data_IF_441941138086
#
_entry.id   IF_441941138086
#
_cell.length_a   1.000
_cell.length_b   1.000
_cell.length_c   1.000
_cell.angle_alpha   90.00
_cell.angle_beta   90.00
_cell.angle_gamma   90.00
#
_symmetry.space_group_name_H-M   'P 1'
#
loop_
_entity.id
_entity.type
_entity.pdbx_description
1 polymer ?
#
# COMPACT_ATOMS: atom_id res chain seq x y z
N UNK A 1 1.72 4.54 -9.77
CA UNK A 1 0.25 3.71 -9.11
C UNK A 1 -0.89 4.49 -8.12
N UNK A 2 -2.06 4.40 -8.30
CA UNK A 2 -2.92 5.38 -7.42
C UNK A 2 -3.16 4.72 -6.30
N UNK A 3 -2.79 5.25 -5.49
CA UNK A 3 -2.89 5.50 -4.08
C UNK A 3 -4.09 4.78 -3.18
N UNK A 4 -4.53 3.62 -2.36
CA UNK A 4 -5.50 3.68 -1.97
C UNK A 4 -6.32 4.55 -0.82
N UNK A 5 -7.72 4.72 -1.39
CA UNK A 5 -8.18 6.06 -0.47
C UNK A 5 -9.28 5.92 -0.25
N UNK A 6 -9.18 5.74 1.23
CA UNK A 6 -11.15 4.82 2.00
C UNK A 6 -11.74 5.89 1.59
N UNK A 7 -13.10 6.14 0.79
CA UNK A 7 -14.44 6.78 0.64
C UNK A 7 -14.00 8.00 -0.74
N UNK A 8 -13.03 7.06 -1.26
CA UNK A 8 -12.39 7.67 -2.93
C UNK A 8 -11.92 6.87 -3.89
N UNK A 9 -11.32 5.68 -3.51
CA UNK A 9 -10.72 4.85 -4.53
C UNK A 9 -11.78 3.75 -4.57
N UNK A 10 -13.14 4.10 -4.85
CA UNK A 10 -14.17 2.80 -5.04
C UNK A 10 -13.99 2.71 -7.05
N UNK A 11 -14.89 1.21 -7.15
CA UNK A 11 -14.84 1.25 -8.81
C UNK A 11 -14.92 2.44 -9.73
N UNK A 12 -15.94 3.33 -9.18
CA UNK A 12 -16.31 4.20 -10.63
C UNK A 12 -15.37 5.23 -10.51
N UNK A 13 -14.46 5.53 -9.48
CA UNK A 13 -13.23 6.46 -9.09
C UNK A 13 -12.03 6.02 -10.20
N UNK A 14 -12.13 4.66 -9.93
CA UNK A 14 -10.50 3.57 -10.32
C UNK A 14 -10.68 3.95 -12.04
N UNK A 15 -12.19 3.06 -12.42
CA UNK A 15 -12.66 3.66 -13.96
C UNK A 15 -12.54 4.68 -14.53
N UNK A 16 -12.72 6.07 -14.03
CA UNK A 16 -12.61 7.56 -14.51
C UNK A 16 -11.15 7.37 -14.07
N UNK A 17 -10.58 7.30 -13.61
CA UNK A 17 -8.70 7.00 -13.74
C UNK A 17 -8.48 6.53 -14.74
N UNK A 18 -8.56 5.38 -15.25
CA UNK A 18 -7.86 4.02 -16.11
C UNK A 18 -8.87 4.88 -17.44
N UNK A 19 -9.91 5.59 -17.69
CA UNK A 19 -10.50 6.08 -19.12
C UNK A 19 -9.42 7.22 -19.30
N UNK A 20 -8.89 7.72 -18.16
CA UNK A 20 -7.91 9.42 -18.34
C UNK A 20 -6.70 8.91 -19.08
N UNK A 21 -6.68 7.62 -18.13
CA UNK A 21 -4.92 7.02 -18.89
C UNK A 21 -5.56 6.61 -20.06
N UNK A 22 -6.08 5.91 -20.45
CA UNK A 22 -6.02 4.62 -22.05
C UNK A 22 -6.24 6.38 -22.80
N UNK A 23 -7.22 7.18 -22.25
CA UNK A 23 -7.65 8.43 -23.36
C UNK A 23 -6.11 9.33 -23.76
N UNK A 24 -5.42 9.46 -22.97
CA UNK A 24 -4.05 9.65 -23.03
C UNK A 24 -2.71 9.35 -23.38
N UNK A 25 -2.72 8.15 -23.15
CA UNK A 25 -1.65 7.37 -23.67
C UNK A 25 -1.96 6.22 -24.36
N UNK A 26 -3.13 5.93 -25.24
CA UNK A 26 -3.56 4.80 -25.69
C UNK A 26 -3.45 3.28 -24.63
N UNK A 27 -2.81 3.23 -23.81
CA UNK A 27 -2.82 1.87 -22.78
C UNK A 27 -3.50 2.39 -21.67
N UNK A 28 -3.50 1.28 -20.42
CA UNK A 28 -3.65 1.64 -19.23
C UNK A 28 -2.33 0.36 -18.38
N UNK A 29 -2.13 0.58 -18.24
CA UNK A 29 -0.21 0.79 -17.27
C UNK A 29 -0.32 0.96 -15.53
N UNK A 30 -0.91 1.67 -15.69
CA UNK A 30 -1.29 1.88 -14.21
C UNK A 30 -1.31 1.11 -13.10
N UNK A 31 -1.07 0.91 -11.61
CA UNK A 31 -1.94 -0.20 -10.99
C UNK A 31 -3.02 0.66 -10.15
N UNK A 32 -4.09 0.39 -9.73
CA UNK A 32 -5.38 0.83 -9.33
C UNK A 32 -5.88 0.30 -8.05
N UNK A 33 -5.52 0.78 -6.56
CA UNK A 33 -5.60 0.41 -5.83
C UNK A 33 -7.01 0.24 -5.21
N UNK A 34 -7.97 -0.14 -4.93
CA UNK A 34 -9.20 -0.46 -4.06
C UNK A 34 -8.91 0.33 -2.62
N UNK A 35 -9.69 0.53 -1.79
CA UNK A 35 -10.03 1.00 -0.84
C UNK A 35 -9.82 -0.13 0.14
N UNK A 36 -9.48 -0.06 1.39
CA UNK A 36 -8.74 -0.45 2.62
C UNK A 36 -9.78 -1.14 2.68
N UNK A 37 -9.69 -2.91 3.03
CA UNK A 37 -10.89 -3.34 3.85
C UNK A 37 -9.87 -4.07 5.05
N UNK A 38 -10.32 -4.36 6.06
CA UNK A 38 -9.87 -5.20 7.23
C UNK A 38 -10.26 -6.81 6.93
N UNK A 39 -8.92 -7.46 6.99
CA UNK A 39 -9.13 -8.81 6.87
C UNK A 39 -10.15 -9.75 7.38
N UNK A 40 -10.25 -9.04 8.73
CA UNK A 40 -11.20 -9.51 9.68
C UNK A 40 -12.49 -9.67 8.84
N UNK A 41 -12.85 -8.50 8.76
CA UNK A 41 -14.76 -8.17 8.21
C UNK A 41 -14.41 -9.12 6.32
N UNK A 42 -13.66 -9.26 5.85
CA UNK A 42 -13.52 -10.23 4.61
C UNK A 42 -13.69 -11.83 4.67
N UNK A 43 -13.06 -12.02 6.19
CA UNK A 43 -13.07 -13.24 6.36
C UNK A 43 -14.56 -13.80 6.74
N UNK A 44 -14.91 -13.17 7.31
CA UNK A 44 -16.62 -13.24 8.27
C UNK A 44 -17.01 -12.84 7.18
N UNK A 45 -16.76 -12.53 6.07
CA UNK A 45 -18.04 -12.39 5.09
C UNK A 45 -18.79 -10.95 4.96
N UNK A 46 -18.39 -10.38 5.55
CA UNK A 46 -19.24 -8.56 5.90
C UNK A 46 -19.59 -8.27 4.50
N UNK A 47 -20.89 -7.90 4.26
CA UNK A 47 -21.36 -7.75 2.79
C UNK A 47 -20.64 -6.09 2.37
N UNK A 48 -20.65 -5.46 3.37
CA UNK A 48 -20.11 -4.31 2.79
C UNK A 48 -18.93 -4.36 2.37
N UNK A 49 -18.04 -5.25 3.32
CA UNK A 49 -16.58 -5.29 2.90
C UNK A 49 -16.57 -6.04 1.68
N UNK A 50 -17.92 -7.18 1.50
CA UNK A 50 -17.21 -7.64 -0.13
C UNK A 50 -17.95 -6.50 -0.82
N UNK A 51 -18.79 -5.88 -1.01
CA UNK A 51 -19.15 -4.81 -1.90
C UNK A 51 -17.86 -3.71 -1.64
N UNK A 52 -16.86 -3.57 -1.34
CA UNK A 52 -15.56 -2.86 -1.34
C UNK A 52 -14.64 -3.49 -2.18
N UNK A 53 -14.94 -5.00 -2.35
CA UNK A 53 -13.35 -5.76 -2.70
C UNK A 53 -14.26 -5.72 -4.39
N UNK A 54 -15.31 -4.94 -4.73
CA UNK A 54 -15.65 -5.48 -6.66
C UNK A 54 -14.68 -4.18 -7.44
N UNK A 55 -14.62 -5.02 -8.89
CA UNK A 55 -13.75 -4.20 -9.42
C UNK A 55 -14.83 -4.61 -10.71
N UNK A 56 -14.73 -3.84 -11.64
CA UNK A 56 -15.10 -3.60 -13.18
C UNK A 56 -14.49 -4.38 -13.99
N UNK A 57 -14.99 -4.97 -14.94
CA UNK A 57 -14.63 -6.08 -15.90
C UNK A 57 -13.30 -5.74 -16.52
N UNK A 58 -13.08 -4.31 -16.75
CA UNK A 58 -11.95 -4.00 -17.43
C UNK A 58 -10.77 -4.03 -16.54
N UNK A 59 -10.90 -4.01 -15.25
CA UNK A 59 -9.87 -3.98 -14.48
C UNK A 59 -8.53 -4.99 -13.72
N UNK A 60 -7.89 -5.10 -15.01
CA UNK A 60 -6.48 -5.82 -14.68
C UNK A 60 -4.93 -4.99 -14.92
N UNK A 61 -4.09 -5.43 -13.98
CA UNK A 61 -4.87 -6.24 -12.62
C UNK A 61 -5.38 -4.96 -11.84
N UNK A 62 -6.03 -6.73 -10.76
CA UNK A 62 -7.17 -6.13 -9.33
C UNK A 62 -6.64 -6.20 -8.64
N UNK A 63 -6.26 -4.87 -8.07
CA UNK A 63 -5.63 -4.58 -6.55
C UNK A 63 -6.05 -4.60 -5.50
N UNK A 64 -6.10 -5.39 -4.23
CA UNK A 64 -7.09 -5.22 -3.32
C UNK A 64 -5.98 -4.84 -1.88
N UNK A 65 -6.20 -3.71 -1.26
CA UNK A 65 -5.46 -3.50 -0.26
C UNK A 65 -6.31 -4.10 1.04
N UNK A 66 -5.41 -4.51 1.70
CA UNK A 66 -6.11 -5.43 3.01
C UNK A 66 -5.54 -4.41 4.48
N UNK A 67 -6.04 -4.66 5.38
CA UNK A 67 -5.68 -4.10 7.07
C UNK A 67 -5.87 -5.12 7.75
N UNK A 68 -4.72 -5.23 8.71
CA UNK A 68 -5.27 -6.39 10.10
C UNK A 68 -3.94 -5.78 10.45
N UNK A 69 -4.47 -6.63 12.27
CA UNK A 69 -3.34 -6.62 13.41
C UNK A 69 -3.50 -8.02 13.82
N UNK A 70 -3.32 -9.48 13.13
CA UNK A 70 -3.68 -10.34 12.88
C UNK A 70 -3.14 -11.23 12.31
N UNK A 71 -2.15 -12.16 12.23
CA UNK A 71 -1.39 -12.91 11.46
C UNK A 71 -2.13 -14.24 10.81
N UNK A 72 -3.08 -14.64 11.86
CA UNK A 72 -4.18 -15.39 11.58
C UNK A 72 -5.17 -15.21 10.35
N UNK A 73 -5.94 -14.31 11.19
CA UNK A 73 -6.81 -13.25 10.05
C UNK A 73 -6.51 -12.92 8.51
N UNK A 74 -4.65 -12.18 8.93
CA UNK A 74 -4.11 -12.09 7.51
C UNK A 74 -4.00 -13.35 6.39
N UNK A 75 -3.31 -14.22 6.89
CA UNK A 75 -3.20 -15.62 6.17
C UNK A 75 -4.59 -16.15 5.82
N UNK A 76 -5.94 -16.19 6.27
CA UNK A 76 -6.95 -16.58 6.05
C UNK A 76 -7.68 -15.60 4.88
N UNK A 77 -7.21 -14.25 5.36
CA UNK A 77 -8.22 -13.19 4.28
C UNK A 77 -7.32 -13.18 2.85
N UNK A 78 -5.89 -13.26 2.61
CA UNK A 78 -5.26 -13.59 1.35
C UNK A 78 -5.19 -14.65 0.78
N UNK A 79 -5.77 -16.04 1.25
CA UNK A 79 -6.07 -17.22 0.85
C UNK A 79 -7.40 -17.05 0.44
N UNK A 80 -8.20 -16.67 1.36
CA UNK A 80 -9.68 -16.18 0.63
C UNK A 80 -9.55 -15.71 -0.91
N UNK A 81 -8.35 -14.50 -1.34
CA UNK A 81 -8.37 -13.89 -2.13
C UNK A 81 -7.96 -14.31 -3.60
N UNK A 82 -6.99 -15.38 -2.89
CA UNK A 82 -6.46 -16.78 -3.76
C UNK A 82 -7.51 -17.51 -4.87
N UNK A 83 -7.81 -18.21 -3.40
CA UNK A 83 -9.37 -19.49 -3.31
C UNK A 83 -10.29 -18.91 -3.97
N UNK A 84 -10.59 -17.63 -4.17
CA UNK A 84 -11.99 -17.02 -4.89
C UNK A 84 -11.81 -16.32 -5.83
N UNK A 85 -10.29 -16.05 -6.59
CA UNK A 85 -9.83 -15.25 -7.19
C UNK A 85 -10.74 -13.72 -7.50
N UNK A 86 -10.40 -12.90 -6.25
CA UNK A 86 -10.90 -11.63 -5.89
C UNK A 86 -9.79 -10.60 -6.10
N UNK A 87 -8.64 -11.06 -6.54
CA UNK A 87 -7.83 -10.17 -6.53
C UNK A 87 -6.63 -10.02 -7.46
N UNK A 88 -5.47 -9.66 -8.23
CA UNK A 88 -4.38 -10.36 -8.86
C UNK A 88 -2.96 -9.73 -8.40
N UNK A 89 -3.27 -8.80 -7.46
CA UNK A 89 -2.22 -8.07 -6.22
C UNK A 89 -3.15 -7.72 -4.78
N UNK A 90 -2.13 -8.21 -3.75
CA UNK A 90 -2.34 -7.73 -1.97
C UNK A 90 -1.65 -6.75 -1.92
N UNK A 91 -1.85 -5.57 -1.55
CA UNK A 91 -1.57 -4.21 -0.95
C UNK A 91 -1.66 -4.71 0.57
N UNK A 92 -0.62 -4.26 1.50
CA UNK A 92 -0.93 -4.34 2.95
C UNK A 92 -1.08 -2.52 3.75
N UNK A 93 -1.94 -2.51 4.68
CA UNK A 93 -1.66 -1.15 4.93
C UNK A 93 -1.17 -1.11 6.05
N UNK A 94 0.10 -0.42 6.13
CA UNK A 94 0.61 0.13 7.21
C UNK A 94 1.01 1.44 7.58
N UNK A 95 -0.03 2.35 6.92
CA UNK A 95 0.42 3.77 6.60
C UNK A 95 -0.98 4.18 7.03
N UNK A 96 -1.80 3.96 7.83
CA UNK A 96 -3.38 4.60 8.08
C UNK A 96 -2.88 5.18 9.39
N UNK A 97 -3.01 6.98 8.94
CA UNK A 97 -2.59 7.21 10.96
C UNK A 97 -3.91 7.56 11.58
N UNK A 98 -4.98 7.32 11.18
CA UNK A 98 -6.47 7.28 11.72
C UNK A 98 -6.46 6.96 12.92
N UNK A 99 -7.17 7.80 13.92
CA UNK A 99 -6.63 6.73 15.99
C UNK A 99 -7.97 5.78 15.96
N UNK A 100 -9.10 5.54 15.09
CA UNK A 100 -9.44 4.19 14.85
C UNK A 100 -8.68 3.26 14.92
N UNK A 101 -7.90 3.05 13.89
CA UNK A 101 -6.89 2.49 13.15
C UNK A 101 -5.97 2.08 14.13
N UNK A 102 -5.26 3.30 14.74
CA UNK A 102 -3.61 2.98 15.43
C UNK A 102 -3.54 2.70 16.97
N UNK A 103 -5.08 3.26 17.47
CA UNK A 103 -5.32 2.81 18.73
C UNK A 103 -5.37 1.66 18.96
N UNK A 104 -5.72 0.93 17.79
CA UNK A 104 -6.04 -0.80 18.00
C UNK A 104 -4.49 -1.62 17.63
N UNK A 105 -3.36 -0.98 17.45
CA UNK A 105 -2.14 -1.12 16.95
C UNK A 105 -1.59 -1.27 15.58
N UNK A 106 -2.74 -0.47 14.60
CA UNK A 106 -2.22 -1.12 13.43
C UNK A 106 -2.33 0.44 12.41
N UNK A 107 -2.51 -0.05 11.36
CA UNK A 107 -2.20 0.84 9.99
C UNK A 107 -0.23 1.59 10.67
N UNK A 108 -0.29 2.73 10.53
CA UNK A 108 1.27 3.31 10.77
C UNK A 108 1.71 3.11 12.24
N UNK A 109 1.31 2.60 13.28
CA UNK A 109 1.30 1.81 14.56
C UNK A 109 2.30 0.64 14.37
N UNK A 110 2.08 0.07 13.66
CA UNK A 110 1.89 -1.67 13.64
C UNK A 110 3.61 -1.60 13.29
N UNK A 111 3.95 -1.14 12.64
CA UNK A 111 5.84 -1.49 12.00
C UNK A 111 6.34 -1.23 13.49
N UNK A 112 5.85 -0.24 14.43
CA UNK A 112 6.77 -0.38 15.97
C UNK A 112 7.20 -1.46 16.27
N UNK A 113 6.39 -2.58 16.25
CA UNK A 113 5.93 -4.05 16.97
C UNK A 113 6.54 -5.03 15.49
N UNK A 114 8.10 -4.55 15.49
CA UNK A 114 8.50 -5.11 14.42
C UNK A 114 8.44 -6.81 14.35
N UNK A 115 8.29 -7.55 15.26
CA UNK A 115 7.81 -8.82 14.97
C UNK A 115 6.61 -9.39 14.98
N UNK A 116 5.41 -8.82 15.50
CA UNK A 116 4.08 -8.81 14.87
C UNK A 116 4.18 -8.19 13.28
N UNK A 117 4.78 -7.26 13.11
CA UNK A 117 5.03 -6.64 11.66
C UNK A 117 5.47 -8.11 10.73
N UNK A 118 6.47 -8.12 10.51
CA UNK A 118 7.08 -9.08 9.73
C UNK A 118 5.87 -10.83 9.82
N UNK A 119 5.45 -11.14 11.45
CA UNK A 119 4.32 -12.26 11.02
C UNK A 119 3.04 -12.25 10.20
N UNK A 120 2.57 -10.71 10.09
CA UNK A 120 1.88 -10.32 9.99
C UNK A 120 2.06 -10.71 7.65
N UNK A 121 3.60 -10.20 7.86
CA UNK A 121 3.64 -9.62 5.85
C UNK A 121 3.84 -11.16 5.47
N UNK A 122 4.65 -11.85 6.36
CA UNK A 122 4.86 -13.67 5.89
C UNK A 122 3.41 -13.96 5.95
N UNK A 123 2.53 -13.81 6.80
CA UNK A 123 1.33 -15.18 6.69
C UNK A 123 0.88 -14.48 5.54
N UNK A 124 0.74 -12.97 5.06
CA UNK A 124 -0.09 -12.70 4.12
C UNK A 124 1.24 -13.75 2.38
N UNK A 125 1.89 -13.65 2.15
CA UNK A 125 3.00 -13.94 1.44
C UNK A 125 3.04 -15.63 0.92
N UNK A 126 2.80 -16.18 2.43
CA UNK A 126 2.57 -17.70 2.94
C UNK A 126 1.01 -17.87 2.27
N UNK A 127 0.33 -17.18 1.88
CA UNK A 127 -1.40 -17.24 1.73
C UNK A 127 -1.16 -17.52 0.41
N UNK A 128 0.33 -16.69 -0.30
CA UNK A 128 0.16 -16.99 -2.13
C UNK A 128 0.96 -17.77 -2.44
N UNK A 129 1.86 -18.32 -1.63
CA UNK A 129 2.71 -19.27 -2.39
C UNK A 129 2.36 -20.23 -3.32
N UNK A 130 3.09 -19.97 -4.63
CA UNK A 130 2.48 -21.30 -5.67
C UNK A 130 1.77 -20.35 -6.51
N UNK A 131 1.31 -19.34 -6.60
CA UNK A 131 0.35 -18.33 -7.22
C UNK A 131 1.26 -17.08 -7.81
N UNK A 132 0.79 -16.05 -8.81
CA UNK A 132 1.72 -15.23 -9.11
C UNK A 132 1.00 -13.87 -8.68
N UNK A 133 0.13 -13.93 -7.72
CA UNK A 133 -0.02 -12.83 -7.00
C UNK A 133 0.95 -12.10 -5.91
N UNK A 134 1.13 -10.76 -6.16
CA UNK A 134 2.49 -10.39 -5.07
C UNK A 134 2.07 -9.32 -4.29
N UNK A 135 2.48 -9.50 -3.01
CA UNK A 135 2.41 -9.09 -2.13
C UNK A 135 2.73 -8.15 -2.00
N UNK A 136 2.75 -6.26 -1.65
CA UNK A 136 3.08 -5.45 -0.97
C UNK A 136 2.92 -4.89 -0.25
N UNK A 137 3.80 -3.97 0.24
CA UNK A 137 3.56 -3.31 2.20
C UNK A 137 3.55 -1.57 1.13
N UNK A 138 2.29 -1.10 1.95
CA UNK A 138 2.45 0.51 2.58
C UNK A 138 2.49 1.42 3.37
N UNK A 139 3.61 1.96 3.66
CA UNK A 139 3.83 2.50 4.86
C UNK A 139 4.39 4.23 4.89
N UNK A 140 4.19 4.16 6.09
CA UNK A 140 4.44 6.09 6.83
C UNK A 140 6.41 6.01 7.09
N UNK A 141 6.83 7.03 7.53
CA UNK A 141 7.84 7.52 7.95
C UNK A 141 8.14 6.28 9.27
N UNK A 142 7.10 6.88 10.16
CA UNK A 142 7.31 6.22 11.61
C UNK A 142 5.64 6.93 12.31
N UNK A 143 6.00 6.93 13.62
CA UNK A 143 4.77 7.42 14.45
C UNK A 143 4.96 9.23 14.41
N UNK A 144 5.97 9.44 14.80
CA UNK A 144 6.47 10.67 15.13
C UNK A 144 7.97 11.27 15.09
N UNK A 145 8.25 12.14 15.14
CA UNK A 145 9.57 12.69 14.60
C UNK A 145 10.54 11.89 15.65
N UNK A 146 10.55 11.36 16.44
CA UNK A 146 11.60 10.39 17.36
C UNK A 146 11.14 8.96 17.59
N UNK A 147 10.01 8.83 16.51
CA UNK A 147 10.41 7.08 16.31
C UNK A 147 9.69 6.79 15.19
N UNK A 148 10.89 6.83 14.34
CA UNK A 148 11.14 6.89 12.92
C UNK A 148 10.97 5.09 12.76
N UNK A 149 10.35 4.21 11.84
CA UNK A 149 10.04 2.89 11.54
C UNK A 149 10.79 2.08 10.30
N UNK A 150 10.69 3.41 8.87
CA UNK A 150 10.63 3.09 7.96
C UNK A 150 12.01 2.27 7.73
N UNK A 151 12.57 2.54 7.90
CA UNK A 151 13.96 1.41 7.49
C UNK A 151 13.80 -0.12 8.28
N UNK A 152 14.07 -0.17 8.88
CA UNK A 152 13.71 -1.70 10.03
C UNK A 152 12.37 -1.93 9.02
N UNK A 153 11.03 -1.13 9.18
CA UNK A 153 10.21 -2.17 8.75
C UNK A 153 10.12 -2.36 6.79
N UNK A 154 11.01 -1.37 6.52
CA UNK A 154 11.14 -1.81 5.25
C UNK A 154 11.73 -3.05 5.05
N UNK A 155 13.07 -3.32 5.74
CA UNK A 155 13.66 -4.66 5.48
C UNK A 155 13.09 -6.10 5.92
N UNK A 156 12.49 -5.55 7.16
CA UNK A 156 11.48 -6.63 7.71
C UNK A 156 10.56 -7.25 6.50
N UNK A 157 10.53 -6.17 5.73
CA UNK A 157 8.97 -6.40 4.84
C UNK A 157 9.71 -7.31 3.71
N UNK A 158 10.94 -7.10 3.32
CA UNK A 158 11.46 -7.31 2.09
C UNK A 158 11.55 -9.02 2.47
N UNK A 159 12.22 -9.19 4.00
CA UNK A 159 12.57 -10.49 4.42
C UNK A 159 11.83 -11.49 4.75
N UNK A 160 10.34 -10.97 4.96
CA UNK A 160 9.22 -11.89 4.87
C UNK A 160 8.37 -11.75 2.99
N UNK A 161 9.06 -11.21 2.41
CA UNK A 161 8.55 -11.73 1.15
C UNK A 161 8.12 -10.49 0.19
N UNK A 162 7.87 -9.37 1.01
CA UNK A 162 7.27 -8.16 0.10
C UNK A 162 7.91 -8.06 -1.44
N UNK A 163 6.83 -7.81 -1.82
CA UNK A 163 7.46 -8.14 -3.70
C UNK A 163 7.83 -6.26 -3.96
N UNK A 164 7.00 -5.61 -3.19
CA UNK A 164 7.85 -3.95 -3.36
C UNK A 164 7.12 -3.23 -1.88
N UNK A 165 7.78 -2.34 -1.51
CA UNK A 165 7.58 -1.36 -0.26
C UNK A 165 7.42 -0.10 -1.13
N UNK A 166 6.35 0.64 -0.62
CA UNK A 166 5.60 2.08 -0.81
C UNK A 166 6.04 2.98 0.44
N UNK A 167 6.64 3.95 0.71
CA UNK A 167 6.93 4.82 1.95
C UNK A 167 6.15 6.14 1.19
N UNK A 168 5.16 6.58 2.39
CA UNK A 168 4.80 8.04 2.57
C UNK A 168 5.89 8.59 3.25
N UNK A 169 6.44 9.67 2.25
CA UNK A 169 7.14 10.85 3.44
C UNK A 169 6.93 11.58 4.54
N UNK A 170 5.85 11.19 5.20
CA UNK A 170 5.15 11.68 6.21
C UNK A 170 5.02 10.43 7.59
N UNK A 171 5.57 11.27 8.74
CA UNK A 171 4.76 9.97 9.77
C UNK A 171 3.31 9.88 10.14
N UNK A 172 2.69 9.50 11.09
CA UNK A 172 1.61 9.12 11.22
C UNK A 172 0.97 10.92 11.99
N UNK A 173 1.86 11.38 13.28
CA UNK A 173 1.75 12.37 13.97
C UNK A 173 1.57 13.62 12.46
N UNK A 174 2.29 13.65 11.32
CA UNK A 174 2.11 15.11 10.37
C UNK A 174 0.70 14.74 10.03
N UNK A 175 0.11 13.62 9.72
CA UNK A 175 -0.85 13.42 9.25
C UNK A 175 -0.76 13.58 7.72
N UNK A 176 -0.87 14.99 6.99
CA UNK A 176 -1.06 15.80 5.36
C UNK A 176 -0.33 16.86 5.89
N UNK A 177 0.00 17.18 7.09
CA UNK A 177 0.59 18.59 7.33
C UNK A 177 1.70 18.75 7.04
N UNK A 178 2.69 20.00 6.86
CA UNK A 178 3.57 20.66 6.26
C UNK A 178 4.29 19.59 5.52
N UNK A 179 5.51 19.33 4.53
CA UNK A 179 5.93 18.59 3.29
C UNK A 179 6.09 17.00 3.92
N UNK A 180 5.81 16.74 2.99
CA UNK A 180 6.17 15.14 2.88
C UNK A 180 8.52 14.74 2.58
N UNK A 181 8.92 14.34 2.93
CA UNK A 181 10.07 14.14 3.44
C UNK A 181 10.42 13.16 2.03
N UNK A 182 10.75 13.79 1.30
CA UNK A 182 11.75 12.82 0.00
C UNK A 182 12.85 12.23 0.29
N UNK A 183 13.26 12.92 0.94
CA UNK A 183 14.71 12.26 1.75
C UNK A 183 14.68 11.39 2.40
N UNK A 184 13.53 10.65 3.36
CA UNK A 184 13.30 9.29 4.16
C UNK A 184 13.13 8.45 2.93
N UNK A 185 12.51 9.01 1.33
CA UNK A 185 12.20 7.80 0.61
C UNK A 185 13.99 7.42 0.12
N UNK A 186 14.76 8.60 -0.08
CA UNK A 186 16.10 8.30 -0.61
C UNK A 186 16.55 7.34 0.44
N UNK A 187 16.54 7.62 1.88
CA UNK A 187 17.38 6.50 2.72
C UNK A 187 16.68 4.57 2.42
N UNK A 188 15.27 5.04 2.63
CA UNK A 188 14.64 3.50 2.50
C UNK A 188 15.55 2.73 1.08
N UNK A 189 15.06 3.93 0.03
CA UNK A 189 15.68 3.03 -1.50
C UNK A 189 17.17 2.52 -1.47
N UNK A 190 17.77 3.89 -0.52
CA UNK A 190 19.77 3.23 -0.30
C UNK A 190 19.41 1.99 0.66
N UNK A 191 19.01 1.89 1.51
CA UNK A 191 18.91 0.73 2.90
C UNK A 191 18.62 -0.21 1.82
N UNK A 192 17.57 -0.59 1.36
CA UNK A 192 17.07 -1.79 0.64
C UNK A 192 17.80 -1.86 -0.96
N UNK A 193 18.97 -1.25 -0.96
CA UNK A 193 19.71 -1.70 -1.80
C UNK A 193 20.29 -2.84 -3.05
N UNK A 194 20.47 -3.58 -1.92
CA UNK A 194 21.61 -4.67 -1.48
C UNK A 194 20.16 -6.45 -1.84
N UNK A 195 18.77 -5.49 -2.01
CA UNK A 195 17.98 -6.74 -2.11
C UNK A 195 17.04 -6.67 -3.61
N UNK A 196 17.35 -5.94 -4.30
CA UNK A 196 16.38 -5.83 -5.55
C UNK A 196 15.06 -5.47 -5.20
N UNK A 197 14.25 -5.35 -4.67
CA UNK A 197 13.20 -5.08 -4.28
C UNK A 197 12.79 -3.73 -4.38
N UNK A 198 11.84 -3.31 -4.88
CA UNK A 198 11.14 -1.71 -5.84
C UNK A 198 10.76 -1.01 -4.34
N UNK A 199 11.50 -0.05 -4.29
CA UNK A 199 10.58 1.03 -3.59
C UNK A 199 10.29 2.03 -4.54
N UNK A 200 8.56 2.57 -3.80
CA UNK A 200 8.01 3.50 -4.33
C UNK A 200 7.48 4.65 -3.59
N UNK A 201 7.82 6.03 -4.11
CA UNK A 201 7.66 6.92 -3.36
C UNK A 201 6.33 7.49 -3.50
N UNK A 202 5.59 7.95 -2.59
CA UNK A 202 4.11 8.86 -1.80
C UNK A 202 4.45 10.09 -1.16
N UNK A 203 3.86 10.65 -1.67
CA UNK A 203 3.57 12.50 -1.03
C UNK A 203 3.80 13.61 -1.66
N UNK A 204 3.07 14.36 -1.70
CA UNK A 204 2.71 15.53 -2.33
C UNK A 204 3.68 15.75 -3.78
N UNK A 205 2.73 14.96 -4.59
CA UNK A 205 2.76 14.69 -5.82
C UNK A 205 1.21 15.25 -6.34
N UNK A 206 1.40 16.51 -6.90
CA UNK A 206 0.57 17.33 -6.94
C UNK A 206 0.23 16.93 -8.54
N UNK A 207 1.53 17.11 -9.77
CA UNK A 207 1.62 17.11 -11.14
C UNK A 207 2.57 15.97 -11.37
N UNK A 208 2.56 15.54 -12.98
CA UNK A 208 3.32 15.10 -13.25
C UNK A 208 4.66 15.04 -13.15
N UNK A 209 5.34 16.34 -12.95
CA UNK A 209 6.51 17.09 -12.79
C UNK A 209 6.97 16.74 -11.50
N UNK A 210 6.25 16.12 -10.11
CA UNK A 210 6.36 16.24 -9.36
C UNK A 210 6.62 14.31 -9.05
N UNK A 211 5.66 13.67 -10.11
CA UNK A 211 5.97 12.38 -9.94
C UNK A 211 8.20 12.36 -10.51
N UNK A 212 8.42 12.71 -11.34
CA UNK A 212 9.44 12.68 -12.33
C UNK A 212 10.56 12.97 -11.64
N UNK A 213 10.20 14.59 -10.72
CA UNK A 213 11.13 15.15 -9.76
C UNK A 213 11.29 14.26 -8.56
N UNK A 214 10.32 13.56 -7.74
CA UNK A 214 10.80 12.51 -6.36
C UNK A 214 11.84 11.20 -6.93
N UNK A 215 11.47 10.42 -8.26
CA UNK A 215 12.12 9.56 -8.90
C UNK A 215 13.51 10.40 -8.90
N UNK A 216 13.93 10.78 -9.78
CA UNK A 216 15.21 11.52 -9.73
C UNK A 216 15.89 12.07 -9.05
N UNK A 217 15.36 12.49 -7.76
CA UNK A 217 15.85 13.18 -6.63
C UNK A 217 16.15 12.05 -5.42
N UNK A 218 15.18 11.01 -5.55
CA UNK A 218 15.24 9.70 -4.22
C UNK A 218 15.76 8.27 -4.46
N UNK A 219 15.84 8.55 -6.47
CA UNK A 219 16.36 7.08 -6.79
C UNK A 219 14.95 5.74 -6.77
N UNK A 220 13.81 6.39 -6.42
CA UNK A 220 12.91 5.30 -5.90
C UNK A 220 12.41 4.41 -7.35
N UNK A 221 11.70 3.53 -7.74
CA UNK A 221 11.70 2.81 -8.57
C UNK A 221 10.22 3.15 -9.36
N UNK A 222 9.41 3.99 -8.32
CA UNK A 222 8.19 4.65 -9.10
C UNK A 222 7.48 5.56 -8.06
N UNK A 223 5.82 5.84 -8.50
CA UNK A 223 5.57 6.33 -7.62
C UNK A 223 4.22 6.25 -7.40
N UNK A 224 3.36 6.62 -6.20
CA UNK A 224 2.04 6.36 -5.87
C UNK A 224 1.61 7.31 -5.67
N UNK A 225 0.95 7.82 -6.30
CA UNK A 225 -0.61 9.46 -6.16
C UNK A 225 -1.55 8.97 -5.48
N UNK A 226 -2.20 10.06 -4.70
CA UNK A 226 -3.44 9.74 -3.83
C UNK A 226 -3.73 10.97 -3.42
N UNK A 227 -4.24 11.46 -2.46
CA UNK A 227 -5.34 12.93 -2.12
C UNK A 227 -4.57 14.20 -2.91
N UNK A 228 -3.33 14.12 -3.61
CA UNK A 228 -2.79 15.37 -4.07
C UNK A 228 -3.53 15.11 -5.51
N UNK A 229 -4.61 14.54 -6.04
CA UNK A 229 -4.96 14.14 -7.47
C UNK A 229 -6.31 15.00 -7.34
N UNK A 230 -6.98 14.97 -5.76
CA UNK A 230 -7.94 15.51 -5.68
C UNK A 230 -8.42 17.13 -5.09
N UNK A 231 -6.67 17.97 -5.10
CA UNK A 231 -7.02 19.07 -4.66
C UNK A 231 -7.14 20.31 -5.58
#
# INVERSE_FOLDING_TARGET
ILAPMAGVTNVAFRTLCREQELARTGTVSGLYVCEMVTARALVERNEKTLHMTTFAPQEDPRSLQIYTVDPEYTYKAAKMIVDENLADHIDMNFGCPVPKVTRRGGGSALPYKRRLFGNIVSAAVKATEGTDIPVTVKMRVGIDDEHHTHLDAGRIAVESGAAAVTLHGRTAAQRYSGQARWDEIARLKEHLADTGVPVLGNGDIFRAEDARRMMEQTGCDGVQVGLSLIH
#
